data_IF_957115210757
#
_entry.id   IF_957115210757
#
_cell.length_a   1.000
_cell.length_b   1.000
_cell.length_c   1.000
_cell.angle_alpha   90.00
_cell.angle_beta   90.00
_cell.angle_gamma   90.00
#
_symmetry.space_group_name_H-M   'P 1'
#
loop_
_entity.id
_entity.type
_entity.pdbx_description
1 polymer ?
#
# COMPACT_ATOMS: atom_id res chain seq x y z
N UNK A 1 -14.11 -5.75 -10.34
CA UNK A 1 -13.45 -6.22 -11.03
C UNK A 1 -12.43 -5.51 -11.93
N UNK A 2 -12.58 -4.67 -12.75
CA UNK A 2 -12.10 -3.85 -13.85
C UNK A 2 -10.18 -4.35 -13.13
N UNK A 3 -9.74 -4.70 -12.27
CA UNK A 3 -7.92 -4.33 -11.81
C UNK A 3 -8.10 -5.96 -11.31
N UNK A 4 -8.91 -7.04 -11.35
CA UNK A 4 -9.14 -8.21 -10.94
C UNK A 4 -7.52 -8.69 -11.27
N UNK A 5 -6.74 -8.80 -12.17
CA UNK A 5 -5.72 -9.10 -12.72
C UNK A 5 -4.20 -9.02 -11.48
N UNK A 6 -4.51 -7.47 -10.99
CA UNK A 6 -3.85 -6.88 -9.99
C UNK A 6 -3.96 -7.12 -8.72
N UNK A 7 -5.03 -7.37 -8.80
CA UNK A 7 -5.79 -7.87 -6.79
C UNK A 7 -5.47 -9.13 -7.03
N UNK A 8 -4.94 -9.61 -7.67
CA UNK A 8 -5.32 -11.31 -8.23
C UNK A 8 -4.02 -11.63 -6.55
N UNK A 9 -2.76 -10.74 -6.94
CA UNK A 9 -1.39 -10.81 -6.36
C UNK A 9 -1.94 -10.64 -4.50
N UNK A 10 -2.45 -10.70 -4.02
CA UNK A 10 -3.19 -10.44 -2.29
C UNK A 10 -3.67 -11.52 -2.18
N UNK A 11 -4.06 -12.82 -3.01
CA UNK A 11 -4.52 -13.81 -2.58
C UNK A 11 -3.63 -14.84 -2.43
N UNK A 12 -3.14 -15.91 -1.31
CA UNK A 12 -2.06 -16.60 -0.51
C UNK A 12 -2.31 -17.80 -1.85
N UNK A 13 -1.35 -17.85 -1.65
CA UNK A 13 -0.75 -18.91 -2.84
C UNK A 13 -1.33 -20.56 -2.46
N UNK A 14 -1.56 -21.89 -2.83
CA UNK A 14 -1.80 -22.76 -1.69
C UNK A 14 -0.30 -23.14 -0.77
N UNK A 15 -0.70 -24.11 -0.66
CA UNK A 15 -0.21 -24.54 1.17
C UNK A 15 1.42 -26.09 0.39
N UNK A 16 2.11 -25.09 0.35
CA UNK A 16 3.29 -26.30 -0.07
C UNK A 16 4.70 -25.82 -0.05
N UNK A 17 5.86 -26.28 -0.68
CA UNK A 17 7.20 -25.79 -0.68
C UNK A 17 7.46 -24.79 -1.66
N UNK A 18 6.61 -23.52 -0.56
CA UNK A 18 6.61 -22.17 -1.34
C UNK A 18 8.16 -21.41 -0.92
N UNK A 19 8.59 -20.75 -1.62
CA UNK A 19 10.30 -20.52 -1.52
C UNK A 19 10.18 -18.96 -1.99
N UNK A 20 10.48 -18.05 -1.58
CA UNK A 20 10.39 -16.52 -1.31
C UNK A 20 11.64 -16.26 -2.53
N UNK A 21 11.98 -15.37 -3.10
CA UNK A 21 13.42 -15.06 -3.78
C UNK A 21 14.63 -15.10 -2.56
N UNK A 22 14.15 -15.06 -1.57
CA UNK A 22 15.66 -15.50 -0.43
C UNK A 22 15.97 -16.64 -0.16
N UNK A 23 14.97 -17.68 -0.76
CA UNK A 23 14.94 -19.07 -0.39
C UNK A 23 14.17 -19.34 0.74
N UNK A 24 13.49 -18.50 1.65
CA UNK A 24 12.81 -18.84 2.58
C UNK A 24 11.35 -19.21 2.44
N UNK A 25 11.32 -20.48 2.87
CA UNK A 25 9.55 -21.33 2.89
C UNK A 25 8.99 -20.36 3.52
N UNK A 26 7.61 -20.46 2.36
CA UNK A 26 6.69 -19.59 2.93
C UNK A 26 5.16 -20.57 2.66
N UNK A 27 4.20 -19.98 4.26
CA UNK A 27 3.07 -20.90 3.74
C UNK A 27 3.33 -22.53 4.15
N UNK A 28 4.25 -23.05 5.43
CA UNK A 28 4.43 -24.26 5.18
C UNK A 28 3.27 -24.85 6.15
N UNK A 29 2.79 -24.52 6.84
CA UNK A 29 1.27 -24.91 7.47
C UNK A 29 0.00 -24.99 7.08
N UNK A 30 -1.05 -25.81 7.31
CA UNK A 30 -2.26 -24.85 6.53
C UNK A 30 -2.97 -24.16 7.62
N UNK A 31 -2.71 -24.01 8.51
CA UNK A 31 -2.65 -22.57 9.26
C UNK A 31 -1.93 -21.34 8.78
N UNK A 32 -0.91 -21.65 8.86
CA UNK A 32 -0.30 -20.45 7.92
C UNK A 32 -0.74 -19.93 6.85
N UNK A 33 -1.41 -20.63 5.75
CA UNK A 33 -1.99 -20.35 4.75
C UNK A 33 -3.54 -20.01 4.81
N UNK A 34 -3.81 -20.47 5.98
CA UNK A 34 -5.78 -20.18 6.40
C UNK A 34 -5.56 -18.35 6.81
N UNK A 35 -4.35 -18.25 7.78
CA UNK A 35 -4.20 -16.92 8.14
C UNK A 35 -3.81 -15.94 6.79
N UNK A 36 -3.11 -16.34 6.22
CA UNK A 36 -2.49 -15.47 4.72
C UNK A 36 -3.54 -15.15 3.83
N UNK A 37 -4.58 -16.36 3.78
CA UNK A 37 -5.84 -16.11 2.91
C UNK A 37 -7.11 -15.19 3.50
N UNK A 38 -7.19 -14.93 4.72
CA UNK A 38 -8.17 -14.49 5.34
C UNK A 38 -7.49 -12.85 5.25
N UNK A 39 -6.80 -12.73 5.67
CA UNK A 39 -5.83 -11.18 5.36
C UNK A 39 -5.71 -10.80 3.76
N UNK A 40 -5.67 -11.72 2.98
CA UNK A 40 -5.25 -11.72 1.28
C UNK A 40 -6.56 -10.88 1.04
N UNK A 41 -7.66 -11.86 1.67
CA UNK A 41 -9.25 -11.71 1.34
C UNK A 41 -9.50 -10.67 1.43
N UNK A 42 -9.27 -10.09 3.12
CA UNK A 42 -9.75 -8.64 3.34
C UNK A 42 -9.13 -8.01 2.76
N UNK A 43 -7.98 -7.91 1.85
CA UNK A 43 -7.69 -6.62 1.19
C UNK A 43 -7.90 -6.33 0.37
N UNK A 44 -8.37 -7.57 -0.58
CA UNK A 44 -9.24 -7.82 -1.90
C UNK A 44 -10.59 -7.62 -1.50
N UNK A 45 -11.34 -7.72 -0.47
CA UNK A 45 -12.70 -6.76 -0.22
C UNK A 45 -12.40 -5.62 -0.03
N UNK A 46 -11.31 -4.91 0.50
CA UNK A 46 -11.25 -3.53 0.75
C UNK A 46 -10.84 -2.66 -0.42
N UNK A 47 -10.27 -3.48 -1.07
CA UNK A 47 -9.98 -2.75 -2.57
C UNK A 47 -10.90 -2.68 -3.52
N UNK A 48 -11.95 -3.56 -3.67
CA UNK A 48 -13.15 -3.80 -4.48
C UNK A 48 -14.21 -2.90 -3.91
N UNK A 49 -13.89 -2.54 -2.90
CA UNK A 49 -15.33 -1.77 -1.98
C UNK A 49 -14.82 -0.54 -2.13
N UNK A 50 -13.93 0.22 -2.04
CA UNK A 50 -12.98 0.99 -2.63
C UNK A 50 -13.26 1.64 -3.96
N UNK A 51 -12.64 0.67 -4.45
CA UNK A 51 -12.70 1.34 -6.27
C UNK A 51 -14.25 1.23 -6.50
N UNK A 52 -15.07 0.53 -6.34
CA UNK A 52 -16.13 0.50 -6.63
C UNK A 52 -17.12 2.33 -6.24
N UNK A 53 -16.54 2.48 -4.70
CA UNK A 53 -17.49 3.70 -4.45
C UNK A 53 -16.55 4.66 -5.30
N UNK A 54 -15.84 5.17 -5.40
CA UNK A 54 -15.02 6.46 -6.57
C UNK A 54 -15.05 6.45 -7.71
N UNK A 55 -15.84 5.74 -8.55
CA UNK A 55 -15.75 5.74 -10.19
C UNK A 55 -14.38 6.51 -10.58
N UNK A 56 -13.75 5.50 -10.48
CA UNK A 56 -12.41 6.77 -10.78
C UNK A 56 -11.44 6.19 -12.49
N UNK A 57 -12.47 6.00 -13.24
CA UNK A 57 -12.20 5.76 -14.43
C UNK A 57 -12.99 6.51 -14.83
N UNK A 58 -13.75 7.60 -14.18
CA UNK A 58 -13.84 8.89 -15.16
C UNK A 58 -13.32 9.93 -14.52
N UNK A 59 -12.53 9.86 -13.45
CA UNK A 59 -12.00 10.63 -12.60
C UNK A 59 -10.32 10.74 -13.58
N UNK A 60 -10.15 12.41 -13.54
CA UNK A 60 -8.65 12.50 -13.94
C UNK A 60 -7.96 12.44 -12.80
N UNK A 61 -6.23 12.45 -13.18
CA UNK A 61 -5.73 12.14 -12.33
C UNK A 61 -5.25 12.61 -11.07
N UNK A 62 -5.82 13.65 -11.13
CA UNK A 62 -5.56 14.64 -9.72
C UNK A 62 -6.80 14.31 -8.30
N UNK A 63 -8.08 14.12 -9.50
CA UNK A 63 -9.07 13.46 -8.19
C UNK A 63 -9.00 12.44 -7.82
N UNK A 64 -8.34 11.25 -8.83
CA UNK A 64 -7.84 9.84 -8.33
C UNK A 64 -6.85 9.97 -7.15
N UNK A 65 -5.76 10.83 -6.95
CA UNK A 65 -4.61 11.21 -6.23
C UNK A 65 -5.76 12.08 -4.88
N UNK A 66 -6.62 12.58 -4.91
CA UNK A 66 -7.76 13.24 -3.80
C UNK A 66 -7.99 11.81 -3.14
N UNK A 67 -8.60 10.99 -3.55
CA UNK A 67 -9.37 9.81 -3.31
C UNK A 67 -8.26 8.75 -2.36
N UNK A 68 -7.11 8.69 -2.80
CA UNK A 68 -5.76 8.72 -1.99
C UNK A 68 -5.50 9.24 -0.46
N UNK A 69 -5.89 10.48 -0.90
CA UNK A 69 -5.34 11.59 0.12
C UNK A 69 -6.17 11.10 1.10
N UNK A 70 -7.76 11.55 0.61
CA UNK A 70 -8.84 11.00 1.80
C UNK A 70 -8.64 9.44 2.76
N UNK A 71 -8.08 8.40 1.97
CA UNK A 71 -8.25 7.08 2.73
C UNK A 71 -7.02 6.98 3.80
N UNK A 72 -5.88 8.11 2.89
CA UNK A 72 -4.72 7.95 4.00
C UNK A 72 -5.07 8.71 5.84
N UNK A 73 -5.63 10.19 5.12
CA UNK A 73 -5.58 11.08 6.18
C UNK A 73 -6.29 10.94 7.29
N UNK A 74 -7.45 10.01 7.03
CA UNK A 74 -8.05 9.86 8.39
C UNK A 74 -7.83 8.51 9.35
N UNK A 75 -6.55 7.84 9.06
CA UNK A 75 -5.97 6.92 9.69
C UNK A 75 -4.87 7.59 10.90
N UNK A 76 -4.53 6.67 11.65
CA UNK A 76 -3.46 7.09 12.86
C UNK A 76 -1.78 6.57 12.76
N UNK A 77 -1.16 6.83 13.50
CA UNK A 77 0.15 6.80 13.11
C UNK A 77 0.39 5.54 14.43
N UNK A 78 1.01 4.68 13.94
CA UNK A 78 0.91 3.58 15.11
C UNK A 78 2.79 3.59 15.95
N UNK A 79 2.42 4.63 16.72
CA UNK A 79 3.74 4.67 17.66
C UNK A 79 3.82 3.37 18.43
N UNK A 80 2.76 2.76 18.89
CA UNK A 80 3.73 1.60 19.55
C UNK A 80 4.62 0.22 18.95
N UNK A 81 3.72 0.28 17.89
CA UNK A 81 4.44 -0.18 16.75
C UNK A 81 6.31 0.10 16.22
N UNK A 82 5.97 1.38 16.38
CA UNK A 82 7.24 1.78 16.12
C UNK A 82 8.38 1.71 16.95
N UNK A 83 8.29 2.06 18.71
CA UNK A 83 8.88 1.60 19.83
C UNK A 83 8.57 0.25 19.86
N UNK A 84 8.17 -0.41 19.45
CA UNK A 84 8.56 -2.32 19.69
C UNK A 84 9.23 -2.55 19.13
N UNK A 85 10.12 -3.73 19.54
CA UNK A 85 11.54 -4.28 19.10
C UNK A 85 10.83 -5.63 18.28
N UNK A 86 10.84 -4.90 16.68
CA UNK A 86 10.41 -5.29 15.23
C UNK A 86 11.09 -6.50 14.57
N UNK A 87 12.24 -6.88 15.55
CA UNK A 87 13.39 -7.69 14.91
C UNK A 87 12.66 -9.47 14.63
N UNK A 88 11.57 -9.83 15.43
CA UNK A 88 11.26 -10.89 15.31
C UNK A 88 9.78 -10.99 15.34
N UNK A 89 9.31 -9.12 14.63
CA UNK A 89 7.60 -9.30 14.86
C UNK A 89 7.32 -8.49 13.41
N UNK A 90 7.20 -9.47 12.35
CA UNK A 90 6.28 -9.06 10.78
C UNK A 90 4.87 -8.77 10.79
N UNK A 91 4.06 -8.12 10.03
CA UNK A 91 2.60 -8.03 9.94
C UNK A 91 2.45 -7.34 8.25
N UNK A 92 1.43 -7.53 7.88
CA UNK A 92 1.44 -6.86 6.87
C UNK A 92 0.80 -5.29 6.54
N UNK A 93 1.39 -5.19 5.55
CA UNK A 93 2.05 -3.45 5.38
C UNK A 93 0.37 -2.83 4.91
N UNK A 94 -0.15 -2.91 4.22
CA UNK A 94 -2.05 -3.03 3.59
C UNK A 94 -2.65 -3.09 4.45
N UNK A 95 -2.65 -4.56 5.00
CA UNK A 95 -3.43 -4.42 6.75
C UNK A 95 -3.95 -3.81 7.71
N UNK A 96 -2.71 -3.41 8.26
CA UNK A 96 -1.81 -2.27 9.50
C UNK A 96 -2.78 -0.97 9.00
N UNK A 97 -2.47 -0.55 8.00
CA UNK A 97 -3.13 0.79 7.53
C UNK A 97 -4.50 0.75 6.85
N UNK A 98 -4.82 -0.47 6.21
CA UNK A 98 -6.31 -0.11 5.62
C UNK A 98 -7.17 -1.00 6.46
N UNK A 99 -7.06 -2.02 7.22
CA UNK A 99 -7.87 -2.66 7.72
C UNK A 99 -7.82 -2.42 9.49
N UNK A 100 -6.40 -1.94 9.72
CA UNK A 100 -6.10 -1.69 11.76
C UNK A 100 -6.47 -0.21 11.56
N UNK A 101 -6.13 0.54 10.55
CA UNK A 101 -6.66 1.95 10.60
C UNK A 101 -5.12 2.68 11.24
N UNK A 102 -3.96 2.25 10.88
CA UNK A 102 -2.99 2.85 11.83
C UNK A 102 -1.94 2.25 10.89
N UNK A 103 -0.29 2.65 10.98
CA UNK A 103 0.95 2.08 10.74
C UNK A 103 1.64 3.52 10.94
N UNK A 104 3.19 2.80 10.20
CA UNK A 104 4.10 3.63 10.45
C UNK A 104 4.68 4.08 9.05
N UNK A 105 5.65 4.66 8.90
CA UNK A 105 6.17 5.30 7.72
C UNK A 105 6.33 4.42 6.19
N UNK A 106 7.01 3.03 6.67
CA UNK A 106 7.40 2.23 5.75
C UNK A 106 5.66 1.50 5.24
N UNK A 107 5.06 1.43 6.36
CA UNK A 107 3.53 0.46 5.86
C UNK A 107 2.54 1.91 4.91
N UNK A 108 2.79 2.56 5.53
CA UNK A 108 2.14 4.49 4.71
C UNK A 108 2.50 4.10 3.41
N UNK A 109 4.43 4.24 2.94
CA UNK A 109 4.50 4.13 2.09
C UNK A 109 3.71 2.82 0.93
N UNK A 110 4.42 1.79 1.49
CA UNK A 110 3.67 0.69 0.69
C UNK A 110 2.03 0.38 0.33
N UNK A 111 1.67 1.14 1.30
CA UNK A 111 -0.04 1.08 0.91
C UNK A 111 -0.23 2.40 0.25
N UNK A 112 0.29 3.26 -0.14
CA UNK A 112 -0.12 4.59 -1.04
C UNK A 112 0.54 4.26 -2.17
N UNK A 113 1.32 3.40 -2.67
CA UNK A 113 1.92 2.68 -3.89
C UNK A 113 0.98 2.16 -4.54
N UNK A 114 0.02 1.11 -3.21
CA UNK A 114 -0.98 -0.20 -3.90
C UNK A 114 -2.18 0.87 -4.28
N UNK A 115 -2.35 1.64 -3.53
CA UNK A 115 -3.64 2.27 -4.02
C UNK A 115 -3.45 3.08 -5.06
N UNK A 116 -2.21 3.89 -5.47
CA UNK A 116 -1.67 5.00 -6.58
C UNK A 116 -1.88 3.88 -8.17
N UNK A 117 -1.13 2.56 -7.64
CA UNK A 117 -1.52 1.31 -8.85
C UNK A 117 -2.73 0.70 -9.08
N UNK A 118 -3.63 0.96 -7.98
CA UNK A 118 -4.99 0.19 -8.12
C UNK A 118 -5.76 1.54 -9.01
N UNK A 119 -5.38 2.47 -9.06
CA UNK A 119 -6.27 3.51 -9.84
C UNK A 119 -5.38 4.29 -11.35
N UNK A 120 -4.50 3.49 -11.77
CA UNK A 120 -3.31 4.09 -12.60
C UNK A 120 -3.10 4.75 -12.51
N UNK A 121 -2.28 5.37 -11.19
CA UNK A 121 -0.96 6.18 -11.48
C UNK A 121 0.31 5.49 -10.77
N UNK A 122 1.10 6.24 -11.19
CA UNK A 122 2.17 6.08 -10.82
C UNK A 122 3.29 6.01 -9.15
N UNK A 123 3.97 5.08 -8.76
CA UNK A 123 4.21 6.01 -7.70
C UNK A 123 5.76 5.36 -7.09
N UNK A 124 6.35 5.94 -6.05
CA UNK A 124 7.53 5.55 -6.18
C UNK A 124 8.15 6.13 -4.42
N UNK A 125 8.66 4.85 -3.92
CA UNK A 125 9.16 5.22 -2.09
C UNK A 125 10.71 5.76 -2.54
N UNK A 126 10.99 6.51 -1.25
CA UNK A 126 11.93 7.18 -1.16
C UNK A 126 12.61 6.86 0.37
N UNK A 127 13.22 5.62 0.83
CA UNK A 127 13.54 5.66 2.27
C UNK A 127 15.01 6.67 2.28
N UNK A 128 15.35 6.79 3.91
CA UNK A 128 16.41 7.57 3.88
C UNK A 128 16.55 7.68 5.59
N UNK A 129 17.57 7.50 6.08
CA UNK A 129 18.13 6.72 7.32
C UNK A 129 16.78 6.39 8.21
N UNK A 130 16.24 6.55 8.56
CA UNK A 130 14.81 5.31 9.62
C UNK A 130 13.29 6.34 9.16
N UNK A 131 13.28 7.13 8.05
CA UNK A 131 12.19 7.33 7.43
C UNK A 131 11.78 7.00 6.02
N UNK A 132 10.78 6.82 5.50
CA UNK A 132 10.44 6.31 4.51
C UNK A 132 9.61 7.51 4.18
N UNK A 133 9.79 7.89 2.55
CA UNK A 133 8.58 8.99 1.92
C UNK A 133 7.88 8.09 0.89
N UNK A 134 7.17 8.87 0.18
CA UNK A 134 6.86 8.20 -1.53
C UNK A 134 6.38 9.48 -2.11
N UNK A 135 6.27 9.08 -3.38
CA UNK A 135 5.71 9.79 -4.19
C UNK A 135 5.31 9.38 -4.82
N UNK A 136 3.60 10.04 -5.63
CA UNK A 136 2.85 10.18 -6.72
C UNK A 136 2.89 10.86 -7.67
N UNK A 137 3.10 10.35 -8.78
CA UNK A 137 2.63 11.46 -10.36
C UNK A 137 1.12 11.33 -10.66
N UNK A 138 1.50 13.28 -10.60
CA UNK A 138 -0.11 13.47 -10.97
C UNK A 138 0.00 14.46 -12.32
N UNK A 139 -0.40 14.02 -13.28
CA UNK A 139 -0.21 14.82 -14.44
C UNK A 139 1.15 15.15 -14.88
N UNK A 140 2.33 13.92 -14.74
CA UNK A 140 3.35 14.29 -15.21
C UNK A 140 4.62 14.81 -14.16
N UNK A 141 4.04 15.51 -12.88
CA UNK A 141 4.72 16.19 -11.62
C UNK A 141 4.66 15.02 -10.98
N UNK A 142 5.46 15.25 -9.64
CA UNK A 142 5.98 14.32 -8.52
C UNK A 142 5.17 15.24 -7.44
N UNK A 143 4.42 14.67 -6.89
CA UNK A 143 3.84 15.11 -4.92
C UNK A 143 4.43 14.04 -4.08
N UNK A 144 4.79 14.73 -3.12
CA UNK A 144 5.25 13.92 -2.01
C UNK A 144 4.13 13.94 -1.42
N UNK A 145 4.28 12.50 -0.20
CA UNK A 145 3.66 12.27 0.48
C UNK A 145 4.78 11.70 1.80
N UNK A 146 4.24 11.52 2.88
CA UNK A 146 4.72 11.51 4.43
C UNK A 146 3.93 11.04 5.52
N UNK A 147 3.98 9.83 6.19
CA UNK A 147 2.78 8.86 6.60
C UNK A 147 1.40 9.40 6.05
N UNK A 148 0.29 9.86 6.55
CA UNK A 148 -1.01 9.66 6.65
C UNK A 148 -1.18 10.82 5.60
N UNK A 149 -0.17 11.46 5.05
CA UNK A 149 -0.05 13.33 4.56
C UNK A 149 0.13 13.17 2.97
N UNK A 150 -0.19 13.34 2.08
CA UNK A 150 -0.21 13.05 0.53
C UNK A 150 -0.31 14.83 0.50
N UNK A 151 0.55 15.47 0.21
CA UNK A 151 0.46 16.46 -0.50
C UNK A 151 0.31 17.06 -1.79
N UNK A 152 -1.00 17.66 -1.78
CA UNK A 152 -1.43 17.96 -3.53
C UNK A 152 -1.82 19.24 -3.91
N UNK A 153 -0.91 20.03 -3.07
CA UNK A 153 -1.28 21.52 -3.35
C UNK A 153 -0.53 22.27 -3.98
N UNK A 154 0.63 21.26 -4.46
CA UNK A 154 1.65 21.77 -5.61
C UNK A 154 2.34 20.33 -5.46
N UNK A 155 3.26 20.71 -6.81
CA UNK A 155 4.22 19.22 -6.75
C UNK A 155 5.65 19.37 -6.40
N UNK A 156 6.46 18.73 -5.54
CA UNK A 156 7.53 19.10 -5.39
C UNK A 156 8.58 19.14 -6.19
N UNK A 157 9.68 20.46 -5.58
CA UNK A 157 10.93 20.57 -6.21
C UNK A 157 11.85 19.02 -6.57
N UNK A 158 11.39 18.33 -5.82
CA UNK A 158 12.41 16.95 -5.88
C UNK A 158 12.20 16.53 -7.17
N UNK A 159 13.58 15.91 -7.90
CA UNK A 159 13.20 15.38 -8.80
C UNK A 159 13.26 13.92 -8.42
N UNK A 160 12.03 13.14 -9.11
CA UNK A 160 11.96 12.03 -9.06
C UNK A 160 11.69 11.01 -10.22
N UNK A 161 12.22 10.00 -10.36
CA UNK A 161 12.36 9.19 -11.54
C UNK A 161 11.17 8.13 -10.93
N UNK A 162 10.14 7.97 -12.27
CA UNK A 162 9.06 6.94 -12.01
C UNK A 162 9.46 5.72 -12.68
N UNK A 163 9.67 4.84 -12.54
CA UNK A 163 10.12 3.46 -13.63
C UNK A 163 8.29 3.52 -14.71
N UNK A 164 8.27 2.96 -15.52
CA UNK A 164 7.41 2.37 -16.02
C UNK A 164 6.58 1.24 -15.94
#
# INVERSE_FOLDING_TARGET
AMLTGQMDQYFAPPVGDYVDARGNHIYTTQEEYDSARTTEQALYNWFCNWLNSIDFQNMNEMERAQEIKKVLEVRGYDTEWENSNRQNLSRDDYYAVLINNKGVCSEYASTALALAKAVGLKGVSNGSGNHVNYFIQVDGQPYIGSNQVLFLERPTNTRVYFSE
#
